data_IF_422957004497
#
_entry.id   IF_422957004497
#
_cell.length_a   1.000
_cell.length_b   1.000
_cell.length_c   1.000
_cell.angle_alpha   90.00
_cell.angle_beta   90.00
_cell.angle_gamma   90.00
#
_symmetry.space_group_name_H-M   'P 1'
#
loop_
_entity.id
_entity.type
_entity.pdbx_description
1 polymer ?
#
# COMPACT_ATOMS: atom_id res chain seq x y z
N UNK A 1 4.30 -7.96 39.97
CA UNK A 1 3.92 -6.22 39.94
C UNK A 1 4.47 -5.91 41.73
N UNK A 2 5.18 -5.20 41.28
CA UNK A 2 5.78 -4.50 42.93
C UNK A 2 4.75 -3.74 43.68
N UNK A 3 4.74 -3.82 44.73
CA UNK A 3 3.27 -2.70 45.22
C UNK A 3 3.35 -1.44 44.88
N UNK A 4 4.88 -1.17 44.77
CA UNK A 4 5.20 0.31 44.43
C UNK A 4 4.45 0.83 43.00
N UNK A 5 4.59 -0.05 42.25
CA UNK A 5 4.12 -0.12 40.61
C UNK A 5 2.38 -0.13 40.76
N UNK A 6 1.74 -1.43 41.30
CA UNK A 6 0.50 -0.72 41.77
C UNK A 6 -0.17 0.77 42.70
N UNK A 7 0.88 0.68 43.30
CA UNK A 7 0.68 2.30 44.17
C UNK A 7 0.53 3.47 43.43
N UNK A 8 1.54 3.39 42.28
CA UNK A 8 1.65 4.31 41.32
C UNK A 8 0.52 4.47 40.36
N UNK A 9 -0.03 3.44 40.04
CA UNK A 9 -1.01 2.85 38.93
C UNK A 9 -2.22 3.82 39.53
N UNK A 10 -2.31 3.52 41.05
CA UNK A 10 -3.67 3.81 41.83
C UNK A 10 -3.69 5.32 41.88
N UNK A 11 -2.27 5.83 41.89
CA UNK A 11 -2.19 7.31 42.24
C UNK A 11 -2.20 7.99 40.50
N UNK A 12 -2.20 7.59 39.53
CA UNK A 12 -2.14 7.96 38.14
C UNK A 12 -3.98 8.31 37.97
N UNK A 13 -4.84 6.94 38.13
CA UNK A 13 -6.20 6.55 38.25
C UNK A 13 -6.87 7.60 38.91
N UNK A 14 -5.80 7.92 40.01
CA UNK A 14 -7.11 8.76 41.52
C UNK A 14 -7.03 9.89 41.09
N UNK A 15 -5.81 10.49 40.34
CA UNK A 15 -5.01 11.83 40.64
C UNK A 15 -5.69 12.67 39.47
N UNK A 16 -6.75 12.54 38.40
CA UNK A 16 -7.00 13.14 37.52
C UNK A 16 -5.83 13.55 36.13
N UNK A 17 -4.83 12.90 36.13
CA UNK A 17 -3.74 12.54 35.28
C UNK A 17 -4.73 11.57 34.24
N UNK A 18 -5.74 10.70 34.11
CA UNK A 18 -5.86 10.08 33.67
C UNK A 18 -6.83 10.74 32.59
N UNK A 19 -7.05 12.03 32.68
CA UNK A 19 -7.53 12.92 31.79
C UNK A 19 -6.03 12.97 30.26
N UNK A 20 -5.22 13.63 30.87
CA UNK A 20 -3.94 13.35 29.96
C UNK A 20 -3.55 12.08 29.58
N UNK A 21 -3.39 11.34 30.29
CA UNK A 21 -2.86 9.83 29.70
C UNK A 21 -4.01 9.56 28.83
N UNK A 22 -5.42 9.72 28.47
CA UNK A 22 -6.05 9.65 27.66
C UNK A 22 -5.74 10.49 26.32
N UNK A 23 -5.72 11.70 26.76
CA UNK A 23 -5.60 12.94 25.75
C UNK A 23 -3.96 12.55 24.74
N UNK A 24 -3.18 11.72 25.38
CA UNK A 24 -1.88 11.47 24.91
C UNK A 24 -2.27 10.29 24.10
N UNK A 25 -2.96 8.98 24.75
CA UNK A 25 -3.22 8.16 23.70
C UNK A 25 -4.22 8.41 22.69
N UNK A 26 -5.23 9.32 22.70
CA UNK A 26 -5.88 9.76 21.70
C UNK A 26 -4.54 10.53 20.58
N UNK A 27 -3.63 11.00 21.23
CA UNK A 27 -2.80 12.14 20.04
C UNK A 27 -2.06 11.11 19.46
N UNK A 28 -1.62 9.92 19.83
CA UNK A 28 -0.71 8.58 19.35
C UNK A 28 -1.54 8.07 18.73
N UNK A 29 -2.45 8.01 18.92
CA UNK A 29 -3.41 7.01 17.58
C UNK A 29 -3.67 7.62 16.80
N UNK A 30 -4.08 9.19 16.75
CA UNK A 30 -4.52 9.85 15.63
C UNK A 30 -3.27 10.26 14.75
N UNK A 31 -2.15 10.12 15.37
CA UNK A 31 -0.82 10.40 15.04
C UNK A 31 -0.28 9.20 14.01
N UNK A 32 -0.70 8.05 14.49
CA UNK A 32 -0.14 6.90 14.13
C UNK A 32 -1.76 6.74 12.66
N UNK A 33 -2.55 6.78 12.67
CA UNK A 33 -3.39 7.14 11.50
C UNK A 33 -3.00 7.52 10.75
N UNK A 34 -2.53 8.62 10.85
CA UNK A 34 -2.01 10.16 10.06
C UNK A 34 -0.81 9.32 9.12
N UNK A 35 -0.10 8.96 9.90
CA UNK A 35 0.90 8.15 9.42
C UNK A 35 1.00 7.06 8.70
N UNK A 36 -0.53 6.41 8.73
CA UNK A 36 -0.57 5.25 7.67
C UNK A 36 -1.39 5.92 6.97
N UNK A 37 -2.12 6.87 6.66
CA UNK A 37 -2.30 7.64 5.48
C UNK A 37 -1.98 7.73 4.51
N UNK A 38 -0.70 8.38 5.40
CA UNK A 38 0.40 9.11 4.42
C UNK A 38 1.17 7.88 3.89
N UNK A 39 1.47 6.78 4.66
CA UNK A 39 2.16 5.95 3.85
C UNK A 39 1.35 4.98 2.84
N UNK A 40 0.37 4.98 3.14
CA UNK A 40 -0.51 4.33 2.06
C UNK A 40 -1.15 5.44 0.69
N UNK A 41 -0.51 6.24 0.75
CA UNK A 41 -0.88 7.54 -0.25
C UNK A 41 0.51 7.57 -1.02
N UNK A 42 1.45 7.19 -0.13
CA UNK A 42 2.67 6.98 -1.18
C UNK A 42 2.77 5.83 -1.48
N UNK A 43 2.77 4.55 -1.42
CA UNK A 43 2.18 3.61 -1.68
C UNK A 43 1.73 3.45 -3.24
N UNK A 44 0.38 4.37 -2.91
CA UNK A 44 -0.54 4.41 -3.83
C UNK A 44 0.53 4.82 -5.18
N UNK A 45 1.02 6.32 -4.81
CA UNK A 45 1.83 6.85 -5.77
C UNK A 45 3.09 6.15 -6.77
N UNK A 46 3.88 4.94 -5.67
CA UNK A 46 4.78 4.02 -6.18
C UNK A 46 4.17 2.73 -6.96
N UNK A 47 3.33 2.19 -6.67
CA UNK A 47 2.59 1.09 -7.44
C UNK A 47 2.13 1.70 -8.27
N UNK A 48 1.33 3.02 -8.62
CA UNK A 48 1.36 4.01 -9.88
C UNK A 48 2.38 3.67 -10.63
N UNK A 49 3.09 4.20 -10.28
CA UNK A 49 4.54 4.49 -11.06
C UNK A 49 5.29 3.49 -11.41
N UNK A 50 5.00 1.81 -10.24
CA UNK A 50 6.14 0.84 -11.03
C UNK A 50 5.08 0.47 -11.97
N UNK A 51 3.46 0.58 -11.75
CA UNK A 51 2.77 -0.33 -12.74
C UNK A 51 2.87 0.57 -14.28
N UNK A 52 2.86 1.42 -13.91
CA UNK A 52 2.69 2.41 -15.26
C UNK A 52 4.39 2.24 -16.12
N UNK A 53 5.23 2.06 -15.50
CA UNK A 53 6.52 1.90 -15.99
C UNK A 53 6.82 0.90 -16.20
N UNK A 54 6.85 -0.59 -15.61
CA UNK A 54 6.28 -1.87 -16.14
C UNK A 54 5.75 -2.66 -16.82
N UNK A 55 4.35 -1.86 -17.55
CA UNK A 55 3.20 -1.78 -18.22
C UNK A 55 3.64 -1.25 -19.39
N UNK A 56 4.14 -0.29 -19.64
CA UNK A 56 4.65 0.38 -20.68
C UNK A 56 5.97 0.09 -21.78
N UNK A 57 6.48 -0.80 -20.39
CA UNK A 57 8.17 -1.50 -20.91
C UNK A 57 7.39 -2.86 -22.02
N UNK A 58 6.85 -3.42 -20.81
CA UNK A 58 6.37 -4.27 -21.86
C UNK A 58 5.76 -4.31 -22.87
N UNK A 59 4.62 -3.27 -23.07
CA UNK A 59 4.03 -3.22 -23.70
C UNK A 59 5.00 -2.38 -25.88
N UNK A 60 5.73 -1.87 -25.11
CA UNK A 60 7.19 -1.09 -25.75
C UNK A 60 8.07 -2.41 -26.57
N UNK A 61 7.90 -3.38 -25.39
CA UNK A 61 9.03 -4.64 -25.94
C UNK A 61 8.02 -5.51 -27.25
N UNK A 62 6.53 -5.40 -26.83
CA UNK A 62 5.76 -6.16 -27.90
C UNK A 62 5.53 -7.60 -27.02
N UNK A 63 5.74 -7.96 -25.82
CA UNK A 63 5.31 -9.29 -25.14
C UNK A 63 5.62 -9.59 -23.71
N UNK A 64 5.12 -9.80 -22.79
CA UNK A 64 5.27 -10.14 -21.93
C UNK A 64 5.27 -11.70 -21.71
N UNK A 65 5.79 -12.59 -20.23
CA UNK A 65 6.08 -13.95 -20.50
C UNK A 65 4.71 -13.77 -18.99
N UNK A 66 4.17 -14.72 -18.88
CA UNK A 66 2.95 -14.84 -18.16
C UNK A 66 3.57 -15.14 -16.50
N UNK A 67 4.69 -15.37 -16.30
CA UNK A 67 5.12 -14.79 -14.88
C UNK A 67 4.84 -13.53 -14.58
N UNK A 68 5.63 -12.66 -15.52
CA UNK A 68 5.67 -11.06 -15.51
C UNK A 68 4.04 -10.63 -15.40
N UNK A 69 3.32 -10.77 -16.31
CA UNK A 69 1.89 -10.38 -16.46
C UNK A 69 1.37 -10.93 -15.24
N UNK A 70 1.33 -11.42 -14.85
CA UNK A 70 1.03 -12.09 -13.32
C UNK A 70 1.37 -11.44 -12.30
N UNK A 71 2.32 -11.42 -12.19
CA UNK A 71 3.27 -10.29 -10.88
C UNK A 71 2.41 -8.75 -11.02
N UNK A 72 2.24 -8.35 -12.35
CA UNK A 72 2.19 -7.11 -12.93
C UNK A 72 0.61 -6.85 -13.15
N UNK A 73 -0.40 -7.71 -12.86
CA UNK A 73 -1.94 -8.26 -12.50
C UNK A 73 -1.79 -8.13 -10.91
N UNK A 74 -1.30 -8.76 -10.28
CA UNK A 74 -1.36 -8.50 -9.26
C UNK A 74 -0.91 -7.48 -8.53
N UNK A 75 0.26 -6.65 -8.54
CA UNK A 75 0.83 -5.42 -8.32
C UNK A 75 -0.65 -4.29 -8.55
N UNK A 76 -1.20 -4.22 -9.47
CA UNK A 76 -2.41 -3.68 -9.92
C UNK A 76 -3.82 -4.12 -9.37
N UNK A 77 -3.76 -5.12 -8.69
CA UNK A 77 -5.00 -5.02 -7.77
C UNK A 77 -4.53 -4.99 -6.26
N UNK A 78 -3.32 -4.74 -6.06
CA UNK A 78 -2.76 -4.20 -4.87
C UNK A 78 -3.48 -2.69 -4.82
N UNK A 79 -2.91 -2.08 -6.30
CA UNK A 79 -2.83 -0.79 -6.32
C UNK A 79 -4.44 -0.21 -6.48
N UNK A 80 -5.27 -0.91 -7.12
CA UNK A 80 -6.83 -0.74 -7.75
C UNK A 80 -7.59 -0.81 -6.03
N UNK A 81 -7.60 -1.98 -5.88
CA UNK A 81 -8.43 -2.36 -4.79
C UNK A 81 -8.29 -2.33 -3.52
N UNK A 82 -6.73 -2.88 -3.03
CA UNK A 82 -6.09 -2.36 -1.75
C UNK A 82 -5.81 -0.87 -1.63
N UNK A 83 -5.53 -0.17 -2.28
CA UNK A 83 -4.82 0.95 -2.09
C UNK A 83 -5.65 2.29 -2.36
N UNK A 84 -6.95 1.66 -3.00
CA UNK A 84 -8.11 2.51 -3.52
C UNK A 84 -7.36 3.41 -4.74
N UNK A 85 -6.98 3.05 -5.73
CA UNK A 85 -6.25 3.54 -6.67
C UNK A 85 -7.47 4.13 -7.49
N UNK A 86 -7.33 4.79 -8.66
CA UNK A 86 -8.56 5.57 -9.57
C UNK A 86 -8.16 3.96 -11.31
N UNK A 87 -9.24 4.49 -12.08
CA UNK A 87 -9.18 3.99 -13.28
C UNK A 87 -7.87 4.41 -14.19
N UNK A 88 -6.98 4.96 -13.31
CA UNK A 88 -5.94 5.70 -15.12
C UNK A 88 -5.29 4.37 -15.38
N UNK A 89 -4.80 3.23 -14.80
CA UNK A 89 -4.04 2.20 -15.56
C UNK A 89 -4.69 1.34 -15.99
N UNK A 90 -6.26 1.22 -16.25
CA UNK A 90 -6.95 0.40 -16.62
C UNK A 90 -7.01 -0.42 -17.94
N UNK A 91 -6.73 1.50 -18.87
CA UNK A 91 -6.28 1.09 -20.42
C UNK A 91 -4.82 0.04 -20.27
N UNK A 92 -3.73 0.75 -19.98
CA UNK A 92 -2.66 0.36 -19.98
C UNK A 92 -2.45 -0.88 -19.84
N UNK A 93 -3.84 -1.57 -18.93
CA UNK A 93 -3.89 -2.96 -18.25
C UNK A 93 -4.04 -3.75 -19.09
N UNK A 94 -4.98 -3.67 -19.34
CA UNK A 94 -5.70 -4.37 -20.64
C UNK A 94 -4.73 -4.62 -22.22
N UNK A 95 -4.42 -3.58 -22.29
CA UNK A 95 -3.26 -3.75 -23.31
C UNK A 95 -2.31 -4.38 -22.80
N UNK A 96 -1.66 -4.47 -21.69
CA UNK A 96 -0.77 -5.90 -21.06
C UNK A 96 -1.44 -7.08 -21.40
N UNK A 97 -2.46 -7.21 -20.79
CA UNK A 97 -3.35 -8.44 -20.74
C UNK A 97 -3.64 -9.08 -22.32
N UNK A 98 -3.22 -7.98 -23.56
CA UNK A 98 -3.60 -8.50 -24.56
C UNK A 98 -1.62 -8.74 -25.55
N UNK A 99 -0.86 -8.32 -24.61
CA UNK A 99 0.54 -9.37 -24.80
C UNK A 99 0.49 -10.44 -25.21
N UNK A 100 1.18 -10.89 -26.52
CA UNK A 100 1.75 -12.48 -26.69
C UNK A 100 2.79 -12.70 -25.14
N UNK A 101 2.87 -13.67 -25.39
CA UNK A 101 3.70 -14.79 -24.07
C UNK A 101 5.42 -14.59 -24.50
N UNK A 102 5.45 -14.49 -25.82
CA UNK A 102 6.73 -14.72 -26.27
C UNK A 102 7.17 -13.47 -27.63
N UNK A 103 8.28 -13.39 -27.78
CA UNK A 103 8.27 -12.07 -29.19
C UNK A 103 7.69 -12.93 -30.24
N UNK A 104 7.26 -11.73 -31.22
CA UNK A 104 6.66 -12.02 -32.40
C UNK A 104 7.61 -12.35 -33.51
N UNK A 105 8.93 -11.80 -33.22
CA UNK A 105 10.23 -11.79 -33.90
C UNK A 105 10.72 -13.64 -33.64
N UNK A 106 10.22 -14.14 -32.98
CA UNK A 106 10.75 -15.44 -32.38
C UNK A 106 9.69 -16.77 -33.38
N UNK A 107 8.37 -16.34 -33.52
CA UNK A 107 7.52 -17.34 -34.22
C UNK A 107 7.37 -17.26 -35.41
N UNK A 108 8.57 -17.53 -36.13
CA UNK A 108 8.57 -17.60 -37.84
C UNK A 108 8.84 -19.08 -37.63
#
# INVERSE_FOLDING_TARGET
MSETSVTLIAAILGSGALSAAISGVFAIITNRLKKKDGIRDGLKCLMYDRVNFLGNRHIEAGFITEEDRHILIDMWNVYHDGLGGNGYLDDLMKRVKALPNTPLTIQK
#
